data_IF_803559692395
#
_entry.id   IF_803559692395
#
_cell.length_a   1.000
_cell.length_b   1.000
_cell.length_c   1.000
_cell.angle_alpha   90.00
_cell.angle_beta   90.00
_cell.angle_gamma   90.00
#
_symmetry.space_group_name_H-M   'P 1'
#
loop_
_entity.id
_entity.type
_entity.pdbx_description
1 polymer ?
#
# COMPACT_ATOMS: atom_id res chain seq x y z
N UNK A 1 -9.49 -1.17 -5.82
CA UNK A 1 -9.58 -1.03 -4.65
C UNK A 1 -11.18 -0.76 -5.18
N UNK A 2 -11.42 0.36 -5.22
CA UNK A 2 -12.79 1.18 -5.95
C UNK A 2 -13.31 0.27 -6.92
N UNK A 3 -13.23 0.09 -7.79
CA UNK A 3 -13.80 -0.81 -8.75
C UNK A 3 -13.63 -2.19 -8.30
N UNK A 4 -13.76 -2.94 -7.58
CA UNK A 4 -13.65 -4.30 -7.34
C UNK A 4 -14.07 -4.05 -5.58
N UNK A 5 -14.99 -3.27 -5.15
CA UNK A 5 -15.76 -2.82 -4.19
C UNK A 5 -15.16 -3.26 -2.35
N UNK A 6 -13.57 -3.56 -2.87
CA UNK A 6 -12.69 -3.91 -1.72
C UNK A 6 -11.59 -2.63 -0.61
N UNK A 7 -11.87 -3.04 0.70
CA UNK A 7 -11.33 -2.19 1.57
C UNK A 7 -9.59 -2.46 2.05
N UNK A 8 -9.41 -3.55 1.54
CA UNK A 8 -8.28 -3.75 1.97
C UNK A 8 -7.91 -5.32 0.68
N UNK A 9 -6.26 -5.20 0.75
CA UNK A 9 -5.68 -6.48 -0.11
C UNK A 9 -4.60 -6.75 0.22
N UNK A 10 -4.33 -7.98 0.10
CA UNK A 10 -2.87 -8.47 1.04
C UNK A 10 -1.84 -8.69 -0.63
N UNK A 11 -0.94 -8.04 -0.17
CA UNK A 11 0.23 -7.94 -0.96
C UNK A 11 1.46 -9.00 -1.07
N UNK A 12 1.63 -9.24 -1.94
CA UNK A 12 1.85 -10.65 -2.57
C UNK A 12 3.62 -10.23 -2.93
N UNK A 13 4.78 -10.88 -2.55
CA UNK A 13 6.27 -10.70 -3.06
C UNK A 13 6.47 -11.38 -3.58
N UNK A 14 6.64 -11.23 -5.19
CA UNK A 14 7.08 -12.89 -5.80
C UNK A 14 8.55 -13.24 -5.94
N UNK A 15 9.41 -12.28 -4.67
CA UNK A 15 10.87 -12.78 -4.66
C UNK A 15 11.00 -13.72 -3.57
N UNK A 16 9.66 -13.58 -2.57
CA UNK A 16 10.14 -14.13 -1.53
C UNK A 16 9.12 -15.39 -1.45
N UNK A 17 8.11 -15.22 -2.04
CA UNK A 17 6.86 -16.11 -2.46
C UNK A 17 6.04 -16.26 -1.23
N UNK A 18 5.91 -15.01 -0.76
CA UNK A 18 4.71 -14.76 0.78
C UNK A 18 3.91 -13.43 0.79
N UNK A 19 3.14 -13.61 1.70
CA UNK A 19 2.38 -12.11 2.19
C UNK A 19 3.21 -11.54 2.64
N UNK A 20 2.89 -10.06 2.55
CA UNK A 20 4.55 -9.17 2.89
C UNK A 20 3.39 -8.46 3.32
N UNK A 21 2.46 -7.69 3.42
CA UNK A 21 1.57 -7.03 4.01
C UNK A 21 0.18 -6.64 3.36
N UNK A 22 -0.17 -5.50 3.80
CA UNK A 22 -2.07 -5.58 3.65
C UNK A 22 -1.45 -3.92 2.54
N UNK A 23 -2.84 -3.70 1.55
CA UNK A 23 -2.68 -2.29 1.24
C UNK A 23 -4.12 -2.10 1.25
N UNK A 24 -4.55 -1.08 1.87
CA UNK A 24 -5.58 -0.39 3.13
C UNK A 24 -5.75 1.10 2.91
N UNK A 25 -6.92 1.20 2.90
CA UNK A 25 -7.48 2.88 2.44
C UNK A 25 -6.60 3.57 3.22
N UNK A 26 -5.59 3.65 4.42
CA UNK A 26 -5.03 4.53 5.19
C UNK A 26 -3.68 4.66 4.96
N UNK A 27 -3.69 3.33 3.91
CA UNK A 27 -2.19 3.51 2.99
C UNK A 27 -2.53 4.82 1.98
N UNK A 28 -3.51 4.82 1.25
CA UNK A 28 -4.22 5.28 0.00
C UNK A 28 -4.16 6.50 0.44
N UNK A 29 -4.55 7.11 2.23
CA UNK A 29 -4.54 8.54 2.63
C UNK A 29 -3.33 8.53 2.81
N UNK A 30 -2.85 8.14 3.19
CA UNK A 30 -0.86 8.59 3.43
C UNK A 30 -0.23 9.18 2.12
N UNK A 31 -0.65 8.47 1.19
CA UNK A 31 -0.03 8.70 -0.10
C UNK A 31 -0.61 10.12 -0.59
N UNK A 32 -1.83 10.09 -0.82
CA UNK A 32 -2.56 11.38 -0.66
C UNK A 32 -1.63 12.33 -0.22
N UNK A 33 -2.54 12.27 0.89
CA UNK A 33 -1.64 13.44 2.20
C UNK A 33 0.37 13.46 1.55
N UNK A 34 1.06 12.95 1.33
CA UNK A 34 2.58 12.61 1.13
C UNK A 34 2.82 13.32 -0.41
N UNK A 35 2.04 13.09 -1.54
CA UNK A 35 2.12 13.62 -2.96
C UNK A 35 1.41 14.65 -3.64
N UNK A 36 0.31 14.76 -2.36
CA UNK A 36 -0.81 16.14 -2.45
C UNK A 36 -0.18 17.24 -3.06
N UNK A 37 0.82 18.26 -3.52
CA UNK A 37 0.88 19.48 -2.68
C UNK A 37 0.03 20.30 -3.45
N UNK A 38 -0.88 20.49 -4.03
CA UNK A 38 -1.69 21.63 -4.81
C UNK A 38 -2.95 20.91 -5.19
N UNK A 39 -4.37 21.63 -5.23
CA UNK A 39 -5.32 21.51 -5.82
C UNK A 39 -5.40 21.37 -7.54
N UNK A 40 -3.68 22.24 -8.32
CA UNK A 40 -4.32 22.25 -9.23
C UNK A 40 -2.65 21.27 -10.43
N UNK A 41 -1.72 21.19 -9.26
CA UNK A 41 -1.10 19.86 -10.04
C UNK A 41 -1.77 18.47 -10.03
N UNK A 42 -1.89 18.24 -10.98
CA UNK A 42 -1.96 16.52 -11.26
C UNK A 42 -1.35 15.87 -10.39
N UNK A 43 -1.50 14.72 -9.62
CA UNK A 43 -0.10 13.86 -9.17
C UNK A 43 -0.35 12.51 -10.08
N UNK A 44 1.10 13.21 -11.26
CA UNK A 44 1.37 12.08 -11.71
C UNK A 44 2.75 11.19 -11.51
N UNK A 45 2.91 11.30 -10.60
CA UNK A 45 3.54 10.12 -9.34
C UNK A 45 2.82 9.46 -8.99
N UNK A 46 1.65 9.75 -9.16
CA UNK A 46 0.54 8.74 -8.24
C UNK A 46 0.25 7.41 -9.20
N UNK A 47 0.22 8.26 -10.59
CA UNK A 47 -0.51 6.82 -11.66
C UNK A 47 1.37 6.22 -12.43
N UNK A 48 2.67 6.51 -12.11
CA UNK A 48 3.32 6.42 -12.54
C UNK A 48 4.05 5.30 -11.17
N UNK A 49 3.78 4.94 -10.18
CA UNK A 49 4.46 4.40 -9.15
C UNK A 49 3.83 2.98 -9.02
N UNK A 50 4.61 2.04 -8.86
CA UNK A 50 4.00 0.63 -8.63
C UNK A 50 3.92 0.89 -6.74
N UNK A 51 3.27 0.27 -6.42
CA UNK A 51 2.50 -0.78 -5.00
C UNK A 51 4.11 -0.42 -4.31
N UNK A 52 5.18 -1.38 -4.63
CA UNK A 52 6.25 -1.57 -4.54
C UNK A 52 7.01 -0.75 -3.90
N UNK A 53 7.06 0.54 -4.85
CA UNK A 53 8.28 1.98 -4.34
C UNK A 53 7.84 2.55 -3.29
N UNK A 54 6.41 2.51 -3.45
CA UNK A 54 5.67 3.41 -1.86
C UNK A 54 6.14 2.46 -0.55
N UNK A 55 6.21 1.37 -0.72
CA UNK A 55 6.13 0.38 0.47
C UNK A 55 7.59 1.17 0.82
N UNK A 56 8.72 0.72 -0.06
CA UNK A 56 9.92 1.51 0.27
C UNK A 56 9.92 2.77 1.33
N UNK A 57 9.35 3.53 0.67
CA UNK A 57 9.19 4.76 1.23
C UNK A 57 8.78 5.06 2.79
N UNK A 58 7.82 4.40 2.80
CA UNK A 58 6.74 3.95 4.01
C UNK A 58 7.45 3.55 4.73
N UNK A 59 7.74 2.05 4.80
CA UNK A 59 8.05 1.10 5.54
C UNK A 59 9.61 1.49 6.27
N UNK A 60 10.20 2.33 5.61
CA UNK A 60 11.34 2.68 6.28
C UNK A 60 11.52 3.20 7.89
N UNK A 61 10.18 3.95 7.94
CA UNK A 61 9.85 4.51 9.61
C UNK A 61 8.99 3.55 9.81
N UNK A 62 8.78 2.25 9.67
CA UNK A 62 7.96 1.62 10.17
C UNK A 62 8.24 -0.27 9.72
N UNK A 63 8.93 -0.96 10.42
CA UNK A 63 9.08 -2.64 9.64
C UNK A 63 8.02 -2.89 10.60
N UNK A 64 6.76 -2.82 9.82
CA UNK A 64 5.46 -3.67 10.45
C UNK A 64 5.34 -5.32 10.10
N UNK A 65 6.00 -6.49 10.24
CA UNK A 65 5.22 -7.67 9.70
C UNK A 65 3.74 -8.14 9.54
N UNK A 66 3.73 -8.64 8.78
CA UNK A 66 2.30 -9.12 8.32
C UNK A 66 2.18 -10.27 9.54
N UNK A 67 0.77 -9.58 10.41
CA UNK A 67 0.40 -10.10 11.09
C UNK A 67 -1.47 -11.36 10.21
N UNK A 68 -0.90 -12.63 10.56
CA UNK A 68 -2.14 -13.50 9.97
C UNK A 68 -2.47 -14.19 11.48
N UNK A 69 -3.61 -14.72 11.14
CA UNK A 69 -4.00 -15.83 11.90
C UNK A 69 -4.29 -17.64 11.15
N UNK A 70 -4.15 -18.33 11.70
CA UNK A 70 -4.70 -19.65 10.89
C UNK A 70 -6.25 -20.19 11.00
N UNK A 71 -7.18 -20.53 10.40
CA UNK A 71 -8.08 -20.91 10.81
C UNK A 71 -9.02 -21.76 11.51
N UNK A 72 -7.42 -22.48 12.24
CA UNK A 72 -7.54 -23.46 13.16
C UNK A 72 -7.55 -23.32 14.80
N UNK A 73 -7.64 -21.69 14.80
CA UNK A 73 -7.15 -21.14 15.96
C UNK A 73 -8.56 -20.87 16.61
#
# INVERSE_FOLDING_TARGET
>A
MVANGVRAAPLWDNVRQCFVGMLTITDFINILHKYYTSPMVQIYELEEHKIETWREIYLQDSFKTLISISPNS
#
